data_IF_065037123016
#
_entry.id   IF_065037123016
#
_cell.length_a   1.000
_cell.length_b   1.000
_cell.length_c   1.000
_cell.angle_alpha   90.00
_cell.angle_beta   90.00
_cell.angle_gamma   90.00
#
_symmetry.space_group_name_H-M   'P 1'
#
loop_
_entity.id
_entity.type
_entity.pdbx_description
1 polymer ?
#
# COMPACT_ATOMS: atom_id res chain seq x y z
N UNK A 1 4.47 9.10 22.62
CA UNK A 1 4.37 10.00 23.43
C UNK A 1 4.09 10.73 21.91
N UNK A 2 4.21 10.75 21.07
CA UNK A 2 4.19 11.67 19.59
C UNK A 2 2.80 11.38 19.18
N UNK A 3 2.15 10.07 19.15
CA UNK A 3 1.04 9.61 18.07
C UNK A 3 -0.42 9.63 19.05
N UNK A 4 -0.38 10.36 20.41
CA UNK A 4 -1.24 11.07 21.01
C UNK A 4 -2.22 12.10 20.54
N UNK A 5 -1.53 13.03 19.34
CA UNK A 5 -2.08 14.51 19.55
C UNK A 5 -2.78 14.61 17.62
N UNK A 6 -3.06 13.39 16.79
CA UNK A 6 -3.63 13.46 15.82
C UNK A 6 -4.74 11.73 15.83
N UNK A 7 -5.47 11.79 16.61
CA UNK A 7 -6.35 10.91 15.78
C UNK A 7 -7.32 11.74 15.19
N UNK A 8 -7.03 11.66 13.82
CA UNK A 8 -8.24 12.18 12.72
C UNK A 8 -9.38 12.11 13.67
N UNK A 9 -10.21 13.26 14.01
CA UNK A 9 -11.39 12.76 14.56
C UNK A 9 -12.59 12.12 13.36
N UNK A 10 -12.67 11.05 13.20
CA UNK A 10 -12.85 10.46 12.18
C UNK A 10 -14.08 10.97 12.00
N UNK A 11 -14.72 11.78 11.16
CA UNK A 11 -16.35 12.09 10.96
C UNK A 11 -17.07 10.82 10.90
N UNK A 12 -18.02 11.24 12.03
CA UNK A 12 -19.45 10.90 12.17
C UNK A 12 -20.02 10.58 11.41
N UNK A 13 -19.49 9.58 9.99
CA UNK A 13 -20.51 9.69 9.23
C UNK A 13 -22.26 8.68 9.35
N UNK A 14 -22.55 9.62 9.48
CA UNK A 14 -24.30 8.78 10.06
C UNK A 14 -25.10 8.91 8.62
N UNK A 15 -24.31 9.70 7.45
CA UNK A 15 -25.34 9.52 6.35
C UNK A 15 -24.74 9.60 5.41
N UNK A 16 -25.26 9.20 4.34
CA UNK A 16 -24.89 8.88 2.56
C UNK A 16 -24.50 10.39 2.04
N UNK A 17 -25.00 10.97 2.72
CA UNK A 17 -24.48 12.42 2.42
C UNK A 17 -23.40 13.38 2.49
N UNK A 18 -23.20 13.11 4.22
CA UNK A 18 -22.59 13.36 4.67
C UNK A 18 -21.01 12.57 3.91
N UNK A 19 -20.96 11.24 3.65
CA UNK A 19 -20.18 10.55 2.52
C UNK A 19 -20.43 11.25 1.28
N UNK A 20 -20.72 11.74 0.54
CA UNK A 20 -20.56 12.64 -0.80
C UNK A 20 -20.26 13.63 -0.29
N UNK A 21 -20.56 14.33 0.72
CA UNK A 21 -19.64 16.25 1.03
C UNK A 21 -18.36 15.28 0.80
N UNK A 22 -17.89 14.73 1.67
CA UNK A 22 -16.32 14.27 2.43
C UNK A 22 -16.08 13.67 0.98
N UNK A 23 -16.39 12.87 -0.05
CA UNK A 23 -15.65 12.57 -1.01
C UNK A 23 -15.97 13.78 -2.11
N UNK A 24 -16.55 14.77 -2.44
CA UNK A 24 -16.36 15.99 -2.91
C UNK A 24 -15.24 16.70 -3.25
N UNK A 25 -15.09 17.31 -1.31
CA UNK A 25 -14.07 18.37 -0.71
C UNK A 25 -12.55 17.22 -0.88
N UNK A 26 -12.44 16.03 -0.71
CA UNK A 26 -11.20 15.29 -0.72
C UNK A 26 -10.80 15.24 -2.05
N UNK A 27 -11.82 14.49 -3.33
CA UNK A 27 -11.38 14.45 -4.66
C UNK A 27 -10.28 15.41 -5.52
N UNK A 28 -10.27 16.37 -5.35
CA UNK A 28 -9.42 17.58 -5.36
C UNK A 28 -7.83 17.35 -5.05
N UNK A 29 -7.87 16.68 -3.74
CA UNK A 29 -6.77 16.92 -3.11
C UNK A 29 -6.16 15.80 -3.96
N UNK A 30 -6.91 14.60 -3.90
CA UNK A 30 -6.09 13.44 -5.00
C UNK A 30 -5.85 13.74 -6.39
N UNK A 31 -6.47 14.19 -6.94
CA UNK A 31 -6.24 14.79 -7.93
C UNK A 31 -5.09 15.23 -8.37
N UNK A 32 -5.00 16.16 -7.66
CA UNK A 32 -3.55 17.15 -7.23
C UNK A 32 -2.38 16.39 -7.04
N UNK A 33 -2.60 15.30 -5.55
CA UNK A 33 -1.52 14.91 -5.11
C UNK A 33 -1.13 13.57 -6.33
N UNK A 34 -1.87 13.09 -6.93
CA UNK A 34 -1.12 11.88 -8.17
C UNK A 34 -1.03 12.62 -9.44
N UNK A 35 -1.36 13.77 -9.90
CA UNK A 35 -0.86 14.47 -11.18
C UNK A 35 0.59 14.69 -10.98
N UNK A 36 1.11 15.42 -9.54
CA UNK A 36 2.34 15.60 -8.59
C UNK A 36 3.26 14.44 -9.16
N UNK A 37 3.02 13.04 -8.45
CA UNK A 37 3.30 11.88 -8.31
C UNK A 37 3.80 11.56 -9.68
N UNK A 38 2.59 11.35 -10.42
CA UNK A 38 3.15 11.22 -12.16
C UNK A 38 4.11 11.94 -12.81
N UNK A 39 3.91 13.25 -12.26
CA UNK A 39 4.64 14.23 -13.25
C UNK A 39 6.27 14.30 -13.50
N UNK A 40 6.94 13.45 -12.18
CA UNK A 40 8.58 13.31 -12.90
C UNK A 40 8.67 12.07 -13.88
N UNK A 41 7.49 10.93 -13.71
CA UNK A 41 7.79 9.68 -14.50
C UNK A 41 7.14 10.00 -16.14
N UNK A 42 6.21 11.21 -16.03
CA UNK A 42 6.18 11.41 -17.35
C UNK A 42 7.11 12.25 -17.87
N UNK A 43 8.07 12.78 -17.11
CA UNK A 43 8.66 14.06 -17.20
C UNK A 43 10.10 13.01 -18.12
N UNK A 44 10.84 12.14 -17.24
CA UNK A 44 11.84 11.11 -17.59
C UNK A 44 10.97 10.40 -18.79
N UNK A 45 9.92 10.30 -18.81
CA UNK A 45 9.11 9.44 -19.94
C UNK A 45 9.33 10.40 -21.21
N UNK A 46 9.34 11.86 -21.08
CA UNK A 46 9.62 12.49 -22.47
C UNK A 46 10.69 12.92 -23.02
N UNK A 47 11.76 12.73 -21.75
CA UNK A 47 12.92 12.96 -21.75
C UNK A 47 13.67 12.06 -23.20
N UNK A 48 13.07 10.64 -22.16
CA UNK A 48 13.96 9.40 -23.09
C UNK A 48 12.86 9.31 -24.57
N UNK A 49 11.94 9.47 -24.35
CA UNK A 49 11.44 10.21 -26.02
C UNK A 49 12.11 10.47 -26.80
N UNK A 50 12.31 11.87 -26.26
CA UNK A 50 13.21 12.67 -27.60
C UNK A 50 14.22 12.28 -27.91
N UNK A 51 15.10 11.89 -26.68
CA UNK A 51 16.67 11.49 -26.50
C UNK A 51 16.87 10.19 -27.43
N UNK A 52 15.83 8.71 -27.08
CA UNK A 52 16.42 7.77 -27.03
C UNK A 52 15.44 6.88 -28.02
N UNK A 53 14.37 6.60 -27.29
CA UNK A 53 12.99 5.61 -27.85
C UNK A 53 12.47 6.26 -29.16
N UNK A 54 12.53 7.62 -29.36
CA UNK A 54 11.48 7.78 -30.84
C UNK A 54 10.62 6.64 -31.38
N UNK A 55 9.16 6.58 -30.68
CA UNK A 55 8.17 6.23 -31.13
C UNK A 55 7.36 6.65 -31.49
N UNK A 56 6.63 5.74 -32.45
CA UNK A 56 5.99 6.46 -33.43
C UNK A 56 4.71 6.88 -32.52
N UNK A 57 3.67 7.93 -33.42
CA UNK A 57 2.91 8.21 -32.88
C UNK A 57 1.75 7.46 -32.52
N UNK A 58 1.23 6.73 -33.18
CA UNK A 58 0.00 5.34 -32.36
C UNK A 58 0.87 4.73 -30.93
N UNK A 59 2.05 4.54 -30.98
CA UNK A 59 2.06 3.93 -29.74
C UNK A 59 2.38 4.64 -28.43
N UNK A 60 2.79 6.09 -29.01
CA UNK A 60 2.78 7.40 -27.83
C UNK A 60 1.20 7.42 -27.66
N UNK A 61 -0.01 7.40 -28.59
CA UNK A 61 -0.91 7.59 -28.20
C UNK A 61 -1.86 6.49 -27.26
N UNK A 62 -1.28 5.27 -27.36
CA UNK A 62 -1.60 4.21 -26.67
C UNK A 62 -1.22 4.26 -25.18
N UNK A 63 0.17 4.80 -25.23
CA UNK A 63 0.89 4.88 -23.58
C UNK A 63 0.19 6.18 -22.69
N UNK A 64 -0.18 7.44 -23.41
CA UNK A 64 -1.30 8.71 -23.34
C UNK A 64 -2.18 8.09 -22.76
N UNK A 65 -3.09 6.92 -23.59
CA UNK A 65 -4.30 6.55 -23.26
C UNK A 65 -4.00 5.92 -21.99
N UNK A 66 -3.01 4.51 -21.61
CA UNK A 66 -2.81 4.11 -20.31
C UNK A 66 -2.53 4.85 -19.74
N UNK A 67 -1.94 5.90 -19.44
CA UNK A 67 -1.72 7.12 -18.45
C UNK A 67 -3.04 7.57 -18.09
N UNK A 68 -3.92 8.00 -18.79
CA UNK A 68 -5.16 8.69 -18.36
C UNK A 68 -6.04 7.47 -17.56
N UNK A 69 -5.98 6.51 -18.23
CA UNK A 69 -6.71 5.29 -17.27
C UNK A 69 -6.29 5.24 -15.84
N UNK A 70 -4.72 4.79 -16.11
CA UNK A 70 -4.00 4.72 -14.25
C UNK A 70 -4.40 6.12 -13.80
N UNK A 71 -3.94 6.82 -14.08
CA UNK A 71 -4.54 8.39 -13.34
C UNK A 71 -5.69 8.41 -12.73
N UNK A 72 -6.64 7.86 -13.52
CA UNK A 72 -8.51 8.03 -12.84
C UNK A 72 -8.48 6.97 -12.03
N UNK A 73 -7.79 5.85 -12.49
CA UNK A 73 -8.00 4.80 -11.17
C UNK A 73 -7.31 4.76 -10.22
N UNK A 74 -6.03 5.64 -10.17
CA UNK A 74 -4.98 6.08 -8.92
C UNK A 74 -6.14 6.93 -8.39
N UNK A 75 -6.57 7.19 -8.39
CA UNK A 75 -7.47 8.94 -8.21
C UNK A 75 -8.75 8.50 -7.28
N UNK A 76 -9.70 7.49 -8.05
CA UNK A 76 -10.65 7.01 -7.32
C UNK A 76 -10.18 5.86 -6.59
N UNK A 77 -9.16 5.03 -6.44
CA UNK A 77 -9.17 3.88 -5.65
C UNK A 77 -8.52 4.63 -4.35
N UNK A 78 -7.67 5.93 -4.56
CA UNK A 78 -7.33 6.73 -3.36
C UNK A 78 -8.11 7.58 -2.54
N UNK A 79 -8.67 8.24 -3.52
CA UNK A 79 -9.95 8.42 -2.72
C UNK A 79 -10.72 7.72 -2.07
N UNK A 80 -11.69 6.09 -3.00
CA UNK A 80 -12.08 5.57 -2.33
C UNK A 80 -11.84 4.74 -0.70
N UNK A 81 -10.51 4.74 -0.90
CA UNK A 81 -9.31 3.64 0.44
C UNK A 81 -9.42 5.08 1.47
N UNK A 82 -8.90 6.40 0.85
CA UNK A 82 -8.64 7.28 2.47
C UNK A 82 -10.26 7.78 2.89
N UNK A 83 -10.88 8.16 2.00
CA UNK A 83 -12.55 8.85 2.55
C UNK A 83 -13.53 7.46 3.11
N UNK A 84 -13.77 6.10 2.15
CA UNK A 84 -14.30 5.22 2.73
C UNK A 84 -13.67 4.24 3.78
N UNK A 85 -12.65 3.55 2.85
CA UNK A 85 -12.37 2.53 3.63
C UNK A 85 -11.40 2.90 5.68
N UNK A 86 -10.31 3.91 4.94
CA UNK A 86 -9.36 4.04 6.36
C UNK A 86 -10.47 4.36 7.20
N UNK A 87 -11.42 5.29 7.18
CA UNK A 87 -12.48 5.53 8.33
C UNK A 87 -12.81 4.41 9.28
N UNK A 88 -13.47 3.49 7.98
CA UNK A 88 -14.16 2.08 8.41
C UNK A 88 -13.17 1.26 9.20
N UNK A 89 -11.98 1.03 8.74
CA UNK A 89 -11.08 0.10 9.24
C UNK A 89 -10.48 0.84 11.29
N UNK A 90 -10.51 2.13 10.67
CA UNK A 90 -10.41 2.86 11.91
C UNK A 90 -11.42 2.06 13.13
N UNK A 91 -12.27 2.43 12.74
CA UNK A 91 -13.63 2.47 13.32
C UNK A 91 -14.03 0.53 13.89
N UNK A 92 -13.65 0.13 13.30
CA UNK A 92 -13.70 -1.48 13.03
C UNK A 92 -12.72 -1.81 14.58
N UNK A 93 -11.22 -1.44 14.01
CA UNK A 93 -10.26 -1.82 14.88
C UNK A 93 -10.27 -1.16 16.37
N UNK A 94 -10.81 -0.13 16.61
CA UNK A 94 -11.17 0.05 17.80
C UNK A 94 -12.10 -0.55 18.73
N UNK A 95 -13.63 -0.58 17.69
CA UNK A 95 -14.82 -1.93 18.39
C UNK A 95 -13.70 -2.92 18.51
N UNK A 96 -13.01 -3.54 17.71
CA UNK A 96 -12.42 -4.88 18.09
C UNK A 96 -11.24 -5.19 19.12
N UNK A 97 -10.28 -3.93 18.95
CA UNK A 97 -9.53 -3.76 20.14
C UNK A 97 -9.76 -3.63 21.65
N UNK A 98 -11.46 -3.24 21.80
CA UNK A 98 -12.11 -3.37 22.83
C UNK A 98 -12.76 -4.83 23.53
N UNK A 99 -13.07 -5.26 22.42
CA UNK A 99 -13.12 -6.68 23.02
C UNK A 99 -12.20 -7.82 23.91
N UNK A 100 -13.34 -9.28 24.26
CA UNK A 100 -12.24 -10.08 24.95
C UNK A 100 -11.36 -10.85 24.54
N UNK A 101 -11.77 -11.26 23.17
CA UNK A 101 -10.98 -11.19 21.79
C UNK A 101 -9.85 -11.13 20.87
N UNK A 102 -9.63 -9.77 21.31
CA UNK A 102 -8.73 -8.86 21.04
C UNK A 102 -7.79 -9.43 19.93
N UNK A 103 -6.85 -10.70 20.56
CA UNK A 103 -6.02 -11.63 19.91
C UNK A 103 -6.21 -12.16 19.35
N UNK A 104 -7.61 -12.80 18.15
CA UNK A 104 -7.74 -12.65 17.25
C UNK A 104 -7.60 -11.80 16.02
N UNK A 105 -7.54 -10.72 16.82
CA UNK A 105 -6.36 -9.72 15.20
C UNK A 105 -5.16 -10.36 15.05
N UNK A 106 -4.26 -10.66 15.85
CA UNK A 106 -2.94 -11.34 15.41
C UNK A 106 -3.34 -12.50 14.15
N UNK A 107 -3.94 -13.64 13.99
CA UNK A 107 -3.53 -14.22 13.38
C UNK A 107 -4.78 -13.81 12.07
N UNK A 108 -5.85 -13.01 12.22
CA UNK A 108 -6.20 -12.24 11.37
C UNK A 108 -5.77 -11.35 10.26
N UNK A 109 -4.91 -10.53 10.89
CA UNK A 109 -3.48 -9.48 10.40
C UNK A 109 -2.81 -10.27 9.38
N UNK A 110 -2.09 -11.74 10.09
CA UNK A 110 -1.38 -12.72 9.84
C UNK A 110 -1.67 -13.07 7.96
N UNK A 111 -2.87 -13.02 8.45
CA UNK A 111 -3.64 -13.82 7.05
C UNK A 111 -3.95 -12.99 6.28
N UNK A 112 -4.15 -11.38 6.73
CA UNK A 112 -4.28 -10.31 5.43
C UNK A 112 -3.01 -9.76 5.06
N UNK A 113 -2.05 -9.72 5.35
CA UNK A 113 -0.48 -9.63 5.25
C UNK A 113 0.09 -10.49 4.25
N UNK A 114 -0.60 -11.90 4.43
CA UNK A 114 0.32 -13.07 3.34
C UNK A 114 -0.87 -12.76 2.38
N UNK A 115 -2.13 -12.62 1.94
CA UNK A 115 -2.28 -12.25 0.66
C UNK A 115 -2.51 -11.44 0.12
N UNK A 116 -2.09 -10.03 0.76
CA UNK A 116 -2.17 -8.71 0.17
C UNK A 116 -0.90 -8.73 -0.41
N UNK A 117 0.25 -9.36 -0.13
CA UNK A 117 1.53 -9.38 -0.77
C UNK A 117 1.78 -10.26 -2.32
N UNK A 118 0.10 -11.70 -1.98
CA UNK A 118 0.16 -12.36 -3.05
C UNK A 118 -0.52 -11.49 -4.37
N UNK A 119 -1.81 -10.97 -3.59
CA UNK A 119 -2.65 -9.99 -4.54
C UNK A 119 -1.43 -9.04 -5.32
N UNK A 120 -0.48 -8.67 -5.03
CA UNK A 120 0.26 -7.44 -5.52
C UNK A 120 0.90 -7.37 -6.91
N UNK A 121 0.23 -6.95 -7.82
CA UNK A 121 1.33 -7.26 -9.32
C UNK A 121 2.64 -6.54 -8.94
N UNK A 122 3.01 -5.45 -8.54
CA UNK A 122 4.54 -5.78 -8.41
C UNK A 122 4.90 -6.71 -7.89
N UNK A 123 4.62 -7.16 -7.20
CA UNK A 123 5.43 -8.57 -6.23
C UNK A 123 5.76 -9.54 -7.12
N UNK A 124 4.44 -9.83 -7.99
CA UNK A 124 4.24 -10.82 -9.22
C UNK A 124 6.32 -10.29 -9.72
N UNK A 125 5.88 -9.13 -10.68
CA UNK A 125 6.61 -9.24 -11.94
C UNK A 125 8.06 -8.74 -11.10
N UNK A 126 8.56 -8.77 -9.41
CA UNK A 126 9.41 -8.73 -9.08
C UNK A 126 9.65 -9.92 -9.14
N UNK A 127 9.14 -10.78 -8.52
CA UNK A 127 9.88 -12.63 -8.58
C UNK A 127 10.00 -12.87 -9.80
N UNK A 128 9.78 -12.71 -10.83
CA UNK A 128 9.92 -13.31 -12.19
C UNK A 128 11.21 -12.58 -12.52
N UNK A 129 11.33 -11.48 -12.00
CA UNK A 129 12.59 -10.73 -12.58
C UNK A 129 13.85 -11.49 -11.74
N UNK A 130 13.87 -11.73 -9.95
CA UNK A 130 14.37 -12.18 -9.53
C UNK A 130 14.69 -13.86 -10.17
N UNK A 131 13.39 -14.50 -10.84
CA UNK A 131 13.90 -15.92 -11.30
C UNK A 131 14.85 -15.82 -12.38
N UNK A 132 14.45 -14.65 -13.58
CA UNK A 132 15.30 -14.56 -14.69
C UNK A 132 16.88 -14.52 -14.49
N UNK A 133 17.31 -13.31 -13.87
CA UNK A 133 18.28 -12.95 -13.14
C UNK A 133 19.27 -14.04 -12.45
N UNK A 134 18.52 -14.62 -12.01
CA UNK A 134 19.20 -15.99 -11.07
C UNK A 134 19.20 -17.54 -12.25
N UNK A 135 18.59 -17.30 -13.22
CA UNK A 135 18.67 -18.77 -14.43
C UNK A 135 18.02 -19.59 -13.76
N UNK A 136 17.42 -19.48 -12.67
CA UNK A 136 16.03 -19.91 -12.31
C UNK A 136 16.54 -20.82 -10.76
N UNK A 137 17.57 -20.14 -10.55
CA UNK A 137 18.16 -20.66 -9.11
C UNK A 137 17.12 -20.54 -7.99
N UNK A 138 16.82 -18.96 -8.11
CA UNK A 138 15.80 -18.79 -7.01
C UNK A 138 14.62 -18.71 -7.87
N UNK A 139 13.38 -19.59 -7.52
CA UNK A 139 11.89 -19.52 -8.47
C UNK A 139 10.94 -18.58 -7.74
N UNK A 140 10.11 -18.15 -8.65
CA UNK A 140 9.14 -17.03 -8.76
C UNK A 140 8.22 -17.45 -7.41
N UNK A 141 8.32 -18.19 -7.16
CA UNK A 141 7.09 -19.30 -6.26
C UNK A 141 7.72 -19.31 -5.02
N UNK A 142 9.11 -19.70 -5.11
CA UNK A 142 10.17 -19.48 -3.72
C UNK A 142 10.11 -18.18 -2.80
N UNK A 143 10.60 -16.94 -3.76
CA UNK A 143 10.29 -15.32 -3.71
C UNK A 143 9.30 -15.20 -3.43
N UNK A 144 7.75 -15.41 -4.04
CA UNK A 144 6.60 -15.03 -3.16
C UNK A 144 6.02 -15.68 -2.08
N UNK A 145 6.61 -17.04 -1.80
CA UNK A 145 6.33 -17.87 -0.69
C UNK A 145 6.76 -16.84 0.56
N UNK A 146 8.16 -16.61 0.41
CA UNK A 146 9.22 -15.71 1.31
C UNK A 146 8.60 -14.49 1.80
N UNK A 147 8.29 -14.17 0.87
CA UNK A 147 7.77 -12.26 1.09
C UNK A 147 6.13 -12.62 1.72
N UNK A 148 5.98 -13.74 1.13
CA UNK A 148 4.28 -13.72 1.71
C UNK A 148 4.47 -13.53 3.31
N UNK A 149 5.26 -14.87 3.49
CA UNK A 149 5.44 -15.16 4.78
C UNK A 149 5.83 -13.96 5.63
N UNK A 150 7.05 -13.52 5.15
CA UNK A 150 7.58 -12.38 5.76
C UNK A 150 6.85 -11.37 6.09
N UNK A 151 5.61 -11.14 5.51
CA UNK A 151 5.02 -9.54 5.65
C UNK A 151 3.46 -10.30 6.41
N UNK A 152 3.35 -11.55 6.61
CA UNK A 152 2.78 -12.19 7.48
C UNK A 152 3.14 -11.91 8.92
N UNK A 153 4.12 -12.59 8.94
CA UNK A 153 4.68 -12.51 10.27
C UNK A 153 4.94 -11.26 10.72
N UNK A 154 5.63 -10.13 10.21
CA UNK A 154 5.49 -8.54 10.44
C UNK A 154 4.11 -7.51 10.51
N UNK A 155 3.01 -8.11 10.17
CA UNK A 155 2.08 -7.49 10.41
C UNK A 155 1.06 -8.18 11.56
N UNK A 156 1.67 -9.91 11.79
CA UNK A 156 1.45 -10.27 13.45
C UNK A 156 1.66 -9.64 14.10
N UNK A 157 3.09 -9.40 14.14
CA UNK A 157 4.12 -8.80 15.12
C UNK A 157 3.84 -6.89 15.36
N UNK A 158 3.25 -6.78 14.26
CA UNK A 158 2.53 -5.16 14.41
C UNK A 158 1.19 -5.37 15.37
N UNK A 159 0.26 -6.46 15.06
CA UNK A 159 -0.71 -6.53 15.51
C UNK A 159 -0.50 -6.62 17.23
N UNK A 160 0.72 -7.42 17.60
CA UNK A 160 1.43 -8.05 19.20
C UNK A 160 1.47 -6.73 19.63
N UNK A 161 2.31 -5.84 18.70
CA UNK A 161 2.68 -4.75 19.48
C UNK A 161 1.35 -3.18 19.91
N UNK A 162 0.71 -3.76 18.96
CA UNK A 162 -0.40 -2.52 18.84
C UNK A 162 -1.38 -2.48 20.22
N UNK A 163 -1.80 -4.35 20.18
CA UNK A 163 -2.18 -4.56 21.53
C UNK A 163 -1.83 -4.90 22.72
N UNK A 164 -0.42 -4.72 22.86
CA UNK A 164 0.51 -5.10 24.17
C UNK A 164 0.96 -3.03 24.57
N UNK A 165 0.66 -2.38 23.62
CA UNK A 165 1.35 -0.91 23.53
C UNK A 165 3.16 -1.04 23.45
N UNK A 166 3.76 -1.80 23.64
CA UNK A 166 5.12 -2.25 23.66
C UNK A 166 5.73 -0.62 22.26
N UNK A 167 6.78 -0.27 22.38
CA UNK A 167 7.50 0.74 21.46
C UNK A 167 7.93 0.08 19.95
N UNK A 168 7.81 0.31 19.14
CA UNK A 168 7.99 0.08 18.00
C UNK A 168 9.56 -0.27 17.86
N UNK A 169 10.51 0.28 18.27
CA UNK A 169 12.28 -0.03 18.61
C UNK A 169 12.43 -1.11 19.47
N UNK A 170 11.84 -1.35 20.12
CA UNK A 170 11.79 -3.04 20.31
C UNK A 170 12.06 -4.28 19.07
N UNK A 171 11.14 -4.38 18.67
CA UNK A 171 11.28 -4.92 17.16
C UNK A 171 12.29 -4.57 15.77
N UNK A 172 12.27 -3.09 15.88
CA UNK A 172 13.03 -2.28 14.58
C UNK A 172 14.97 -2.47 14.93
N UNK A 173 15.07 -2.40 16.36
CA UNK A 173 16.59 -2.34 16.44
C UNK A 173 16.86 -4.13 16.18
N UNK A 174 16.02 -5.09 16.96
CA UNK A 174 16.90 -6.59 16.55
C UNK A 174 16.79 -7.02 15.48
N UNK A 175 15.74 -6.36 15.03
CA UNK A 175 15.78 -6.76 13.10
C UNK A 175 16.83 -6.37 12.25
N UNK A 176 16.74 -4.93 12.29
CA UNK A 176 18.00 -4.29 11.56
C UNK A 176 19.42 -4.92 12.19
N UNK A 177 19.89 -5.26 13.17
CA UNK A 177 20.78 -5.86 13.78
C UNK A 177 21.04 -7.34 13.61
N UNK A 178 19.76 -8.26 12.68
CA UNK A 178 19.95 -9.10 12.53
C UNK A 178 19.94 -9.10 10.39
N UNK A 179 19.57 -8.22 10.49
CA UNK A 179 19.99 -8.25 8.82
C UNK A 179 21.42 -7.62 8.32
N UNK A 180 21.41 -6.78 9.13
CA UNK A 180 23.07 -6.25 9.41
C UNK A 180 23.84 -7.27 9.34
N UNK A 181 23.76 -8.44 10.44
CA UNK A 181 24.98 -9.56 10.96
C UNK A 181 24.78 -10.76 9.86
N UNK A 182 23.80 -10.71 8.91
CA UNK A 182 24.26 -11.67 8.03
C UNK A 182 24.50 -11.47 6.36
#
# INVERSE_FOLDING_TARGET
WILQKNTPILPNVSDSVELWQLFHEGLPTYIKEIATSLLPIIAMFGVFQLAALKLDRRTLGRIGVGLAYTYLGLVLFLAGANIGFMPAGNYLGQVLAGQSFRWLLVPIGMLIGYFIVKAEPAVYVLNKQVEEVTDGAISANTMGAALSAGVSLSVGLAMVRVLTGISILWFLIPGYAFAIGI
#
